data_IF_288038736728
#
_entry.id   IF_288038736728
#
_cell.length_a   1.000
_cell.length_b   1.000
_cell.length_c   1.000
_cell.angle_alpha   90.00
_cell.angle_beta   90.00
_cell.angle_gamma   90.00
#
_symmetry.space_group_name_H-M   'P 1'
#
loop_
_entity.id
_entity.type
_entity.pdbx_description
1 polymer ?
#
# COMPACT_ATOMS: atom_id res chain seq x y z
N UNK A 1 32.66 -74.46 23.37
CA UNK A 1 33.60 -73.01 23.84
C UNK A 1 32.69 -71.93 23.73
N UNK A 2 32.63 -71.62 25.47
CA UNK A 2 32.07 -70.66 25.96
C UNK A 2 33.68 -69.32 25.79
N UNK A 3 32.81 -68.40 25.57
CA UNK A 3 34.42 -67.25 25.64
C UNK A 3 33.36 -65.65 26.28
N UNK A 4 33.90 -65.94 27.35
CA UNK A 4 33.59 -64.63 28.49
C UNK A 4 34.31 -63.69 27.90
N UNK A 5 33.19 -62.51 27.68
CA UNK A 5 33.42 -61.08 27.56
C UNK A 5 33.29 -60.20 28.33
N UNK A 6 34.52 -59.79 28.91
CA UNK A 6 34.42 -58.48 30.32
C UNK A 6 33.52 -57.30 30.26
N UNK A 7 32.82 -57.39 31.32
CA UNK A 7 31.94 -56.09 31.40
C UNK A 7 32.93 -54.75 31.57
N UNK A 8 33.00 -53.80 30.30
CA UNK A 8 33.61 -52.39 31.05
C UNK A 8 32.56 -51.62 31.83
N UNK A 9 32.10 -51.58 33.08
CA UNK A 9 32.24 -50.35 33.93
C UNK A 9 32.49 -48.95 33.31
N UNK A 10 31.78 -48.25 32.53
CA UNK A 10 31.46 -47.01 31.94
C UNK A 10 30.68 -46.04 32.97
N UNK A 11 31.88 -45.28 34.15
CA UNK A 11 31.33 -44.56 35.55
C UNK A 11 30.87 -43.59 34.06
N UNK A 12 29.59 -42.75 34.36
CA UNK A 12 28.66 -41.89 33.92
C UNK A 12 29.32 -40.18 34.53
N UNK A 13 29.85 -39.86 33.77
CA UNK A 13 30.40 -38.10 34.60
C UNK A 13 29.24 -37.00 33.90
N UNK A 14 28.51 -37.04 34.45
CA UNK A 14 27.02 -36.26 34.40
C UNK A 14 27.88 -34.62 34.47
N UNK A 15 27.84 -34.10 33.25
CA UNK A 15 28.19 -32.47 33.29
C UNK A 15 26.89 -31.81 34.12
N UNK A 16 27.73 -31.35 35.04
CA UNK A 16 27.04 -30.34 36.21
C UNK A 16 26.17 -29.52 35.07
N UNK A 17 24.60 -29.30 34.96
CA UNK A 17 24.33 -27.88 34.16
C UNK A 17 23.88 -26.91 35.24
N UNK A 18 24.92 -26.02 34.75
CA UNK A 18 25.06 -24.76 34.94
C UNK A 18 23.59 -24.01 34.93
N UNK A 19 23.05 -23.68 35.42
CA UNK A 19 21.97 -22.81 34.85
C UNK A 19 22.35 -21.58 33.78
N UNK A 20 21.73 -21.51 32.77
CA UNK A 20 22.16 -20.57 31.71
C UNK A 20 21.37 -19.14 32.25
N UNK A 21 21.32 -18.29 32.99
CA UNK A 21 20.81 -17.50 33.36
C UNK A 21 20.75 -16.02 31.57
N UNK A 22 19.59 -16.74 30.87
CA UNK A 22 19.87 -16.07 29.71
C UNK A 22 19.56 -14.86 30.38
N UNK A 23 20.47 -13.98 30.03
CA UNK A 23 20.79 -12.33 30.32
C UNK A 23 20.01 -11.89 28.77
N UNK A 24 18.42 -11.52 29.01
CA UNK A 24 18.04 -11.19 28.07
C UNK A 24 18.65 -9.60 27.90
N UNK A 25 19.18 -9.57 26.61
CA UNK A 25 20.10 -8.87 26.07
C UNK A 25 18.78 -8.43 25.96
N UNK A 26 18.54 -6.98 26.48
CA UNK A 26 17.49 -6.02 25.69
C UNK A 26 18.26 -5.68 24.00
N UNK A 27 17.47 -5.47 23.56
CA UNK A 27 17.77 -5.01 21.94
C UNK A 27 18.35 -3.88 22.14
N UNK A 28 19.55 -3.25 22.26
CA UNK A 28 20.35 -1.97 21.99
C UNK A 28 18.99 -1.08 21.24
N UNK A 29 18.67 0.03 22.03
CA UNK A 29 17.65 1.25 21.64
C UNK A 29 17.98 1.52 20.31
N UNK A 30 16.90 1.22 19.75
CA UNK A 30 17.05 1.86 18.45
C UNK A 30 17.56 3.31 18.03
N UNK A 31 18.61 3.66 17.43
CA UNK A 31 18.94 5.12 17.26
C UNK A 31 17.77 6.24 18.00
N UNK A 32 17.92 6.88 18.66
CA UNK A 32 16.72 8.01 19.13
C UNK A 32 16.49 9.04 17.37
N UNK A 33 15.45 8.72 16.90
CA UNK A 33 15.13 10.02 15.42
C UNK A 33 15.35 11.06 15.67
N UNK A 34 16.26 11.52 15.35
CA UNK A 34 16.67 12.82 15.48
C UNK A 34 15.65 14.17 14.99
N UNK A 35 14.39 13.42 14.14
CA UNK A 35 13.45 14.78 13.90
C UNK A 35 11.97 14.32 14.84
N UNK A 36 12.29 13.65 16.42
CA UNK A 36 11.37 13.55 17.32
C UNK A 36 11.72 14.53 18.95
N UNK A 37 10.74 14.62 19.01
CA UNK A 37 11.09 15.66 20.83
C UNK A 37 10.80 14.28 21.75
N UNK A 38 10.96 13.76 22.16
CA UNK A 38 10.53 12.42 23.45
C UNK A 38 10.25 13.41 24.41
N UNK A 39 8.85 13.61 24.68
CA UNK A 39 7.98 14.23 26.09
C UNK A 39 7.59 12.38 26.77
N UNK A 40 7.56 12.54 27.78
CA UNK A 40 7.36 11.26 28.17
C UNK A 40 5.41 11.20 28.33
N UNK A 41 5.12 9.82 27.08
CA UNK A 41 3.79 9.81 27.03
C UNK A 41 3.37 10.65 25.40
N UNK A 42 4.13 10.99 25.23
CA UNK A 42 4.02 11.82 23.87
C UNK A 42 4.86 12.26 22.84
N UNK A 43 4.76 11.93 21.84
CA UNK A 43 6.38 11.65 20.61
C UNK A 43 5.80 12.89 19.47
N UNK A 44 6.03 13.81 19.86
CA UNK A 44 6.08 15.52 18.84
C UNK A 44 7.36 15.42 18.11
N UNK A 45 7.35 15.81 16.98
CA UNK A 45 7.99 16.07 16.35
C UNK A 45 8.90 16.80 16.09
N UNK A 46 10.51 17.04 15.99
CA UNK A 46 10.88 18.24 16.37
C UNK A 46 11.14 19.44 15.59
N UNK A 47 10.30 20.64 16.51
CA UNK A 47 10.79 22.39 16.00
C UNK A 47 11.35 22.29 14.32
N UNK A 48 12.55 22.36 14.55
CA UNK A 48 13.19 21.74 13.26
C UNK A 48 12.93 21.23 12.05
N UNK A 49 12.13 20.06 12.43
CA UNK A 49 11.49 19.02 11.13
C UNK A 49 10.31 20.30 10.75
N UNK A 50 9.60 20.51 11.50
CA UNK A 50 9.08 21.43 10.74
C UNK A 50 9.21 23.27 10.16
N UNK A 51 10.33 23.33 10.58
CA UNK A 51 11.10 24.51 10.14
C UNK A 51 11.21 24.02 8.50
N UNK A 52 11.72 22.98 8.43
CA UNK A 52 12.77 22.36 7.36
C UNK A 52 11.76 21.98 6.64
N UNK A 53 10.18 21.12 6.82
CA UNK A 53 8.97 21.34 6.09
C UNK A 53 8.97 22.44 5.74
N UNK A 54 8.62 23.56 6.06
CA UNK A 54 7.68 24.81 5.81
C UNK A 54 9.02 25.85 4.71
N UNK A 55 9.98 25.73 5.55
CA UNK A 55 11.36 26.25 4.55
C UNK A 55 11.09 25.84 2.85
N UNK A 56 10.96 24.08 3.14
CA UNK A 56 10.85 23.25 1.28
C UNK A 56 9.58 23.75 0.98
N UNK A 57 8.42 23.75 1.70
CA UNK A 57 7.07 24.09 1.08
C UNK A 57 7.07 25.87 0.66
N UNK A 58 7.87 26.33 1.35
CA UNK A 58 7.78 27.97 1.08
C UNK A 58 8.84 28.44 -0.05
N UNK A 59 9.58 27.32 -0.52
CA UNK A 59 10.56 27.53 -1.99
C UNK A 59 9.95 27.01 -2.72
N UNK A 60 8.49 26.41 -2.90
CA UNK A 60 7.68 25.40 -3.84
C UNK A 60 6.74 26.16 -4.65
N UNK A 61 6.97 26.67 -5.61
CA UNK A 61 6.52 27.57 -6.72
C UNK A 61 5.54 26.88 -7.56
N UNK A 62 4.38 26.58 -7.02
CA UNK A 62 2.90 26.30 -7.65
C UNK A 62 3.27 26.18 -9.29
N UNK A 63 3.27 25.05 -10.29
CA UNK A 63 3.58 24.99 -11.74
C UNK A 63 1.75 25.53 -11.96
N UNK A 64 1.82 26.51 -12.33
CA UNK A 64 0.07 26.63 -13.49
C UNK A 64 0.32 26.07 -14.56
N UNK A 65 0.15 25.32 -14.70
CA UNK A 65 -0.05 24.46 -15.94
C UNK A 65 -0.88 25.41 -17.06
N UNK A 66 -0.23 26.50 -17.79
CA UNK A 66 -0.40 27.34 -18.37
C UNK A 66 -1.54 27.20 -20.00
N UNK A 67 -1.00 25.60 -20.66
CA UNK A 67 -1.58 25.11 -21.56
C UNK A 67 -1.67 23.52 -21.22
N UNK A 68 -2.97 23.34 -22.37
CA UNK A 68 -2.98 21.35 -21.73
C UNK A 68 -2.01 20.49 -22.34
N UNK A 69 -2.17 19.93 -21.26
CA UNK A 69 -0.87 18.57 -21.89
C UNK A 69 0.44 18.94 -20.92
N UNK A 70 0.86 20.33 -20.76
CA UNK A 70 1.82 20.70 -20.77
C UNK A 70 2.70 20.00 -19.46
N UNK A 71 3.46 19.54 -19.54
CA UNK A 71 4.38 18.92 -17.68
C UNK A 71 5.62 20.46 -16.81
N UNK A 72 4.96 19.41 -15.93
CA UNK A 72 5.48 20.55 -15.03
C UNK A 72 6.89 20.88 -15.06
N UNK A 73 8.17 21.29 -14.39
CA UNK A 73 9.36 21.42 -14.41
C UNK A 73 9.69 20.16 -13.00
N UNK A 74 10.69 19.11 -13.70
CA UNK A 74 11.04 17.69 -12.07
C UNK A 74 11.59 18.76 -11.04
N UNK A 75 10.82 18.56 -9.74
CA UNK A 75 11.96 18.89 -8.65
C UNK A 75 13.16 17.51 -8.57
N UNK A 76 14.38 18.76 -7.94
CA UNK A 76 15.43 17.95 -7.84
C UNK A 76 15.07 17.44 -6.73
N UNK A 77 15.56 15.47 -6.94
CA UNK A 77 15.41 14.47 -6.01
C UNK A 77 15.83 14.95 -4.53
N UNK A 78 16.85 15.34 -4.37
CA UNK A 78 17.11 16.02 -2.94
C UNK A 78 15.67 16.77 -2.28
N UNK A 79 15.27 17.58 -2.78
CA UNK A 79 14.31 18.13 -2.41
C UNK A 79 12.99 17.43 -2.37
N UNK A 80 12.64 16.66 -3.38
CA UNK A 80 11.57 15.36 -2.79
C UNK A 80 11.64 14.52 -1.80
N UNK A 81 12.92 14.10 -1.51
CA UNK A 81 13.44 13.07 -0.96
C UNK A 81 13.32 13.85 1.10
N UNK A 82 13.65 15.16 1.08
CA UNK A 82 13.33 16.09 2.24
C UNK A 82 12.18 16.45 2.62
N UNK A 83 11.12 16.90 1.36
CA UNK A 83 9.87 16.41 1.97
C UNK A 83 9.27 15.55 1.73
N UNK A 84 9.24 14.41 1.53
CA UNK A 84 9.07 12.96 2.28
C UNK A 84 9.62 12.61 3.43
N UNK A 85 10.76 12.70 3.73
CA UNK A 85 11.62 12.63 5.06
C UNK A 85 10.60 13.51 6.10
N UNK A 86 9.84 14.46 6.17
CA UNK A 86 9.63 15.59 6.38
C UNK A 86 8.11 14.85 6.74
N UNK A 87 7.67 14.96 5.41
CA UNK A 87 5.51 14.21 5.80
C UNK A 87 5.91 12.74 6.38
N UNK A 88 6.58 11.94 6.65
CA UNK A 88 7.10 10.56 7.66
C UNK A 88 7.25 10.70 8.30
N UNK A 89 8.10 11.35 9.27
CA UNK A 89 8.26 12.05 10.08
C UNK A 89 7.42 12.27 11.25
N UNK A 90 6.38 13.03 10.32
CA UNK A 90 4.59 13.50 11.08
C UNK A 90 3.95 12.27 11.04
N UNK A 91 4.29 11.43 10.69
CA UNK A 91 3.43 10.27 10.63
C UNK A 91 3.71 9.56 12.28
N UNK A 92 2.40 8.34 13.02
CA UNK A 92 2.87 7.87 13.82
C UNK A 92 4.14 6.76 13.23
N UNK A 93 4.55 6.18 14.04
CA UNK A 93 5.49 4.87 14.00
C UNK A 93 4.66 3.39 13.83
N UNK A 94 4.75 3.57 11.84
CA UNK A 94 4.06 1.73 12.50
C UNK A 94 4.99 1.13 11.23
N UNK A 95 4.48 -0.17 11.21
CA UNK A 95 5.04 -1.42 10.68
C UNK A 95 4.76 -1.31 9.07
N UNK A 96 5.63 -1.46 8.04
CA UNK A 96 5.27 -1.83 6.88
C UNK A 96 3.71 -2.20 6.03
N UNK A 97 3.24 -2.87 7.33
CA UNK A 97 2.09 -3.90 6.64
C UNK A 97 0.56 -3.06 7.07
N UNK A 98 1.37 -2.67 8.34
CA UNK A 98 -0.02 -1.03 8.82
C UNK A 98 -0.32 0.12 7.88
N UNK A 99 1.13 0.69 7.79
CA UNK A 99 1.46 1.78 6.04
C UNK A 99 0.95 1.65 5.17
N UNK A 100 1.23 -0.05 4.78
CA UNK A 100 -0.01 -0.28 3.73
C UNK A 100 -1.44 -0.63 3.72
N UNK A 101 -1.78 -1.09 4.63
CA UNK A 101 -3.34 -0.82 5.52
C UNK A 101 -3.93 0.26 5.00
N UNK A 102 -3.10 1.58 5.61
CA UNK A 102 -3.52 2.55 5.71
C UNK A 102 -3.43 3.51 4.66
N UNK A 103 -2.86 3.04 3.48
CA UNK A 103 -2.84 3.60 2.20
C UNK A 103 -4.01 2.95 1.06
N UNK A 104 -4.84 2.05 1.53
CA UNK A 104 -5.21 1.20 0.85
C UNK A 104 -6.88 0.56 1.41
N UNK A 105 -7.60 0.90 0.32
CA UNK A 105 -9.09 0.40 1.09
C UNK A 105 -9.59 -1.03 0.27
N UNK A 106 -9.95 -1.44 1.34
CA UNK A 106 -10.08 -2.81 1.26
C UNK A 106 -11.02 -3.55 1.62
N UNK A 107 -12.12 -4.39 1.03
CA UNK A 107 -13.70 -4.93 1.31
C UNK A 107 -13.12 -6.62 0.94
N UNK A 108 -13.48 -7.59 2.12
CA UNK A 108 -13.82 -8.65 2.28
C UNK A 108 -14.94 -9.38 1.65
N UNK A 109 -14.79 -9.94 0.70
CA UNK A 109 -15.84 -10.53 -0.38
C UNK A 109 -16.70 -11.41 0.79
N UNK A 110 -17.97 -11.63 0.71
CA UNK A 110 -18.81 -12.94 1.58
C UNK A 110 -18.53 -13.91 1.19
N UNK A 111 -18.75 -14.72 2.54
CA UNK A 111 -18.22 -15.90 2.27
C UNK A 111 -18.73 -16.61 1.92
N UNK A 112 -18.06 -17.59 0.64
CA UNK A 112 -18.89 -18.55 -0.02
C UNK A 112 -18.52 -18.34 -1.64
N UNK A 113 -18.60 -16.98 -1.72
CA UNK A 113 -18.13 -16.66 -2.99
C UNK A 113 -16.82 -17.00 -3.55
N UNK A 114 -16.75 -17.27 -4.61
CA UNK A 114 -15.43 -17.71 -5.63
C UNK A 114 -15.21 -16.82 -6.04
N UNK A 115 -13.20 -16.74 -6.24
CA UNK A 115 -12.73 -15.59 -6.62
C UNK A 115 -13.04 -15.33 -8.06
N UNK A 116 -14.14 -16.25 -8.95
CA UNK A 116 -14.10 -16.24 -10.45
C UNK A 116 -15.93 -15.28 -10.10
N UNK A 117 -16.66 -15.46 -9.01
CA UNK A 117 -17.69 -14.58 -9.10
C UNK A 117 -17.57 -13.66 -8.57
N UNK A 118 -16.30 -13.27 -7.39
CA UNK A 118 -16.23 -11.70 -7.16
C UNK A 118 -15.75 -10.77 -8.62
N UNK A 119 -15.05 -11.70 -9.22
CA UNK A 119 -13.94 -11.06 -10.57
C UNK A 119 -15.14 -10.68 -11.67
N UNK A 120 -16.31 -12.04 -11.54
CA UNK A 120 -17.46 -11.27 -12.68
C UNK A 120 -18.42 -9.93 -12.35
N UNK A 121 -18.84 -10.28 -11.14
CA UNK A 121 -19.29 -8.86 -9.85
C UNK A 121 -19.05 -7.62 -10.68
N UNK A 122 -17.35 -7.43 -10.75
CA UNK A 122 -16.60 -5.93 -10.42
C UNK A 122 -16.74 -5.83 -12.12
N UNK A 123 -16.14 -6.97 -12.82
CA UNK A 123 -16.94 -6.66 -14.46
C UNK A 123 -18.11 -5.96 -14.57
N UNK A 124 -19.02 -6.69 -14.35
CA UNK A 124 -20.44 -6.21 -14.73
C UNK A 124 -20.49 -5.25 -14.22
N UNK A 125 -20.64 -4.69 -13.12
CA UNK A 125 -20.13 -3.03 -12.44
C UNK A 125 -19.64 -2.29 -13.11
N UNK A 126 -18.32 -2.64 -13.40
CA UNK A 126 -17.56 -1.58 -14.13
C UNK A 126 -18.34 -1.26 -15.64
N UNK A 127 -18.92 -2.46 -16.27
CA UNK A 127 -19.45 -2.02 -17.50
C UNK A 127 -20.74 -1.50 -17.13
N UNK A 128 -21.37 -1.64 -16.52
CA UNK A 128 -22.24 -0.82 -16.22
C UNK A 128 -22.47 0.82 -16.11
N UNK A 129 -21.45 0.92 -15.27
CA UNK A 129 -20.87 2.56 -15.22
C UNK A 129 -19.62 2.94 -16.42
N UNK A 130 -20.01 2.70 -17.08
CA UNK A 130 -18.92 2.77 -18.41
C UNK A 130 -17.29 2.28 -18.28
N UNK A 131 -16.88 1.85 -16.98
CA UNK A 131 -15.35 1.97 -16.38
C UNK A 131 -15.06 0.92 -17.24
N UNK A 132 -14.24 1.46 -18.33
CA UNK A 132 -13.29 0.56 -19.24
C UNK A 132 -12.12 -0.66 -18.54
N UNK A 133 -12.60 -1.54 -18.33
CA UNK A 133 -10.94 -2.44 -18.20
C UNK A 133 -10.36 -1.94 -19.49
N UNK A 134 -8.78 -1.64 -19.32
CA UNK A 134 -7.89 -1.55 -20.02
C UNK A 134 -6.46 -2.21 -19.43
N UNK A 135 -6.53 -3.37 -18.76
CA UNK A 135 -5.77 -4.04 -18.56
C UNK A 135 -5.72 -4.99 -17.15
N UNK A 136 -5.00 -6.68 -17.20
CA UNK A 136 -5.31 -7.30 -16.00
C UNK A 136 -3.64 -7.93 -15.98
N UNK A 137 -3.50 -8.29 -14.75
CA UNK A 137 -2.30 -8.88 -14.59
C UNK A 137 -2.48 -9.69 -13.65
N UNK A 138 -2.39 -11.55 -13.95
CA UNK A 138 -2.81 -12.49 -13.10
C UNK A 138 -1.42 -12.93 -12.73
N UNK A 139 -0.85 -11.77 -11.40
CA UNK A 139 0.71 -11.66 -10.89
C UNK A 139 1.04 -13.45 -10.05
N UNK A 140 -0.10 -14.16 -9.74
CA UNK A 140 -0.48 -15.24 -9.07
C UNK A 140 0.42 -16.59 -9.99
N UNK A 141 -0.27 -16.82 -11.57
CA UNK A 141 0.87 -17.14 -12.59
C UNK A 141 2.30 -16.56 -12.94
N UNK A 142 2.31 -15.61 -12.91
CA UNK A 142 3.71 -15.12 -12.93
C UNK A 142 4.59 -15.36 -12.13
N UNK A 143 4.14 -15.69 -10.70
CA UNK A 143 5.07 -16.39 -9.98
C UNK A 143 5.34 -17.51 -9.84
N UNK A 144 4.08 -17.99 -10.26
CA UNK A 144 4.24 -19.90 -10.53
C UNK A 144 5.75 -20.08 -12.14
N UNK A 145 5.31 -19.27 -12.99
CA UNK A 145 6.25 -19.96 -13.71
C UNK A 145 7.84 -19.07 -13.55
N UNK A 146 7.83 -18.19 -13.43
CA UNK A 146 9.20 -17.15 -12.27
C UNK A 146 10.02 -17.99 -11.82
N UNK A 147 9.13 -18.48 -10.43
CA UNK A 147 9.79 -19.05 -8.72
C UNK A 147 9.83 -19.99 -8.63
N UNK A 148 8.90 -20.72 -9.85
CA UNK A 148 8.18 -22.16 -9.55
C UNK A 148 7.69 -22.96 -7.81
N UNK A 149 6.92 -21.22 -7.56
CA UNK A 149 6.18 -21.46 -6.13
C UNK A 149 4.68 -21.55 -6.61
N UNK A 150 4.50 -23.19 -6.92
CA UNK A 150 3.00 -23.70 -6.95
C UNK A 150 2.05 -23.55 -6.09
N UNK A 151 2.15 -22.55 -4.42
CA UNK A 151 1.68 -22.15 -3.40
C UNK A 151 1.07 -20.78 -3.54
N UNK A 152 1.62 -19.81 -4.48
CA UNK A 152 1.25 -18.88 -4.44
C UNK A 152 -0.08 -18.62 -4.84
N UNK A 153 -0.70 -17.91 -3.57
CA UNK A 153 -1.91 -17.91 -3.56
C UNK A 153 -2.78 -17.01 -5.18
N UNK A 154 -4.01 -17.13 -5.36
CA UNK A 154 -4.44 -16.91 -6.41
C UNK A 154 -4.24 -14.67 -6.12
N UNK A 155 -4.00 -13.79 -7.01
CA UNK A 155 -3.72 -12.97 -6.66
C UNK A 155 -3.63 -12.03 -8.08
N UNK A 156 -4.42 -11.26 -8.69
CA UNK A 156 -4.96 -10.35 -9.82
C UNK A 156 -5.42 -9.13 -9.91
N UNK A 157 -4.57 -8.32 -10.47
CA UNK A 157 -4.38 -6.57 -10.85
C UNK A 157 -5.54 -6.49 -11.45
N UNK A 158 -6.22 -6.11 -11.79
CA UNK A 158 -7.42 -5.20 -12.61
C UNK A 158 -7.08 -3.99 -12.91
N UNK A 159 -7.33 -3.37 -14.51
CA UNK A 159 -6.60 -1.96 -14.65
C UNK A 159 -7.98 -1.22 -15.44
N UNK A 160 -8.64 -0.21 -14.64
CA UNK A 160 -9.70 0.61 -14.85
C UNK A 160 -9.02 1.92 -15.57
N UNK A 161 -10.17 2.26 -16.52
CA UNK A 161 -10.23 3.84 -16.56
C UNK A 161 -11.35 4.51 -17.47
N UNK A 162 -12.12 5.46 -16.49
CA UNK A 162 -13.02 6.25 -17.33
C UNK A 162 -12.10 7.12 -17.93
N UNK A 163 -12.64 6.58 -19.64
CA UNK A 163 -11.18 7.62 -20.43
C UNK A 163 -12.19 8.93 -20.55
N UNK A 164 -13.25 9.53 -20.81
CA UNK A 164 -13.32 10.97 -20.51
C UNK A 164 -12.91 11.57 -19.45
N UNK A 165 -13.07 11.05 -18.21
CA UNK A 165 -12.63 11.91 -16.91
C UNK A 165 -11.17 11.58 -16.87
N UNK A 166 -10.55 10.63 -17.42
CA UNK A 166 -9.13 10.61 -17.32
C UNK A 166 -8.16 11.51 -17.90
N UNK A 167 -8.97 11.71 -19.36
CA UNK A 167 -8.85 13.05 -20.56
C UNK A 167 -8.75 14.00 -19.71
N UNK A 168 -9.31 14.59 -19.26
CA UNK A 168 -9.70 16.25 -18.67
C UNK A 168 -8.72 15.89 -17.51
N UNK A 169 -8.45 15.10 -16.46
CA UNK A 169 -7.28 14.87 -15.80
C UNK A 169 -5.74 15.26 -16.13
N UNK A 170 -5.54 14.90 -17.29
CA UNK A 170 -4.55 14.50 -18.19
C UNK A 170 -4.09 15.97 -18.48
N UNK A 171 -5.34 16.11 -19.29
CA UNK A 171 -4.82 18.16 -20.09
C UNK A 171 -4.44 18.79 -18.54
N UNK A 172 -5.11 18.46 -17.51
CA UNK A 172 -5.24 19.20 -16.41
C UNK A 172 -3.57 19.34 -15.74
N UNK A 173 -3.15 18.02 -15.48
CA UNK A 173 -2.32 17.63 -15.05
C UNK A 173 -1.59 16.13 -15.58
N UNK A 174 -0.91 16.90 -16.27
CA UNK A 174 -0.42 15.44 -17.23
C UNK A 174 0.16 14.37 -16.71
N UNK A 175 0.96 14.54 -15.37
CA UNK A 175 1.81 13.95 -14.56
C UNK A 175 1.00 12.81 -14.02
N UNK A 176 -0.24 12.87 -13.65
CA UNK A 176 -1.13 11.97 -13.21
C UNK A 176 -1.38 10.42 -14.32
N UNK A 177 -0.73 10.74 -15.50
CA UNK A 177 -0.66 9.70 -16.26
C UNK A 177 0.67 8.75 -15.24
N UNK A 178 1.22 8.89 -14.32
CA UNK A 178 1.84 7.83 -13.56
C UNK A 178 1.20 6.91 -12.59
N UNK A 179 -0.23 7.58 -12.44
CA UNK A 179 -1.25 7.15 -11.45
C UNK A 179 -2.28 6.33 -12.51
N UNK A 180 -2.72 6.36 -13.35
CA UNK A 180 -3.14 5.27 -14.36
C UNK A 180 -2.72 4.61 -14.86
N UNK A 181 -3.67 3.70 -14.92
CA UNK A 181 -5.16 3.62 -15.10
C UNK A 181 -5.61 3.02 -13.45
N UNK A 182 -6.84 3.45 -12.94
CA UNK A 182 -6.95 3.00 -11.70
C UNK A 182 -7.15 1.60 -11.43
N UNK A 183 -6.26 0.79 -9.84
CA UNK A 183 -6.16 -0.32 -10.38
C UNK A 183 -7.09 -0.95 -9.08
N UNK A 184 -7.90 -2.08 -9.56
CA UNK A 184 -8.37 -2.95 -8.58
C UNK A 184 -8.02 -4.17 -8.55
N UNK A 185 -7.13 -4.53 -6.89
CA UNK A 185 -6.44 -6.30 -6.70
C UNK A 185 -7.79 -7.33 -6.45
N UNK A 186 -7.45 -8.20 -6.77
CA UNK A 186 -8.45 -9.46 -5.82
C UNK A 186 -7.68 -10.59 -5.57
N UNK A 187 -7.37 -10.76 -4.57
CA UNK A 187 -6.28 -11.66 -3.48
C UNK A 187 -7.22 -12.14 -2.84
N UNK A 188 -6.53 -13.91 -2.94
CA UNK A 188 -7.17 -14.77 -1.39
C UNK A 188 -6.02 -14.68 -0.88
N UNK A 189 -6.50 -14.54 1.01
CA UNK A 189 -5.55 -14.51 1.59
C UNK A 189 -4.97 -15.93 2.07
N UNK A 190 -4.56 -15.93 3.35
CA UNK A 190 -3.86 -17.61 4.24
C UNK A 190 -4.92 -18.25 4.25
N UNK A 191 -6.34 -17.59 5.06
CA UNK A 191 -7.39 -18.00 5.54
C UNK A 191 -8.27 -18.25 4.34
N UNK A 192 -8.25 -18.27 2.95
CA UNK A 192 -8.52 -18.08 2.17
C UNK A 192 -9.75 -17.55 1.79
N UNK A 193 -10.00 -16.29 2.51
CA UNK A 193 -10.25 -15.04 2.36
C UNK A 193 -9.98 -14.09 1.23
N UNK A 194 -11.15 -13.92 0.60
CA UNK A 194 -10.87 -12.89 -1.00
C UNK A 194 -11.12 -11.43 -0.62
N UNK A 195 -10.14 -10.68 -0.98
CA UNK A 195 -10.39 -9.73 -0.44
C UNK A 195 -10.30 -8.54 -1.92
N UNK A 196 -11.21 -7.72 -1.95
CA UNK A 196 -11.12 -6.20 -3.04
C UNK A 196 -10.24 -5.66 -2.94
N UNK A 197 -9.29 -4.57 -3.27
CA UNK A 197 -8.22 -3.79 -2.56
C UNK A 197 -8.07 -2.90 -3.78
N UNK A 198 -8.15 -1.76 -3.38
CA UNK A 198 -7.51 -0.55 -3.71
C UNK A 198 -6.44 0.45 -2.98
N UNK A 199 -5.88 1.51 -4.20
CA UNK A 199 -5.18 2.17 -3.55
C UNK A 199 -6.24 3.48 -3.23
N UNK A 200 -5.84 3.75 -1.59
CA UNK A 200 -6.68 4.97 -0.64
C UNK A 200 -7.24 6.27 -1.62
N UNK A 201 -5.88 6.39 -2.29
CA UNK A 201 -5.95 8.30 -2.89
C UNK A 201 -7.11 7.96 -3.52
N UNK A 202 -7.27 7.07 -4.48
CA UNK A 202 -8.62 7.05 -5.48
C UNK A 202 -9.86 7.06 -4.70
N UNK A 203 -10.29 6.94 -3.38
CA UNK A 203 -10.79 7.36 -2.43
C UNK A 203 -11.08 7.91 -1.18
N UNK A 204 -10.22 8.03 -0.83
CA UNK A 204 -10.68 9.32 0.39
C UNK A 204 -9.87 10.45 0.69
N UNK A 205 -8.64 10.15 -0.46
CA UNK A 205 -7.89 11.86 -0.44
C UNK A 205 -8.04 13.31 -1.32
N UNK A 206 -8.86 12.89 -2.04
CA UNK A 206 -9.46 14.09 -3.01
C UNK A 206 -10.05 14.75 -2.45
N UNK A 207 -10.63 14.92 -1.20
CA UNK A 207 -11.92 15.57 -1.01
C UNK A 207 -10.82 16.49 0.02
N UNK A 208 -10.15 16.01 0.75
CA UNK A 208 -9.34 16.58 1.62
C UNK A 208 -8.04 17.94 1.27
N UNK A 209 -8.01 17.53 -0.25
CA UNK A 209 -7.00 17.64 -1.06
C UNK A 209 -7.05 19.26 -2.22
N UNK A 210 -8.85 18.91 -2.82
CA UNK A 210 -8.93 19.62 -3.86
C UNK A 210 -8.84 21.11 -3.53
N UNK A 211 -9.24 22.02 -2.58
CA UNK A 211 -8.96 23.31 -2.59
C UNK A 211 -7.54 24.20 -2.33
N UNK A 212 -6.48 23.16 -1.82
CA UNK A 212 -5.43 23.35 -1.45
C UNK A 212 -4.60 22.79 -2.73
N UNK A 213 -4.89 22.39 -3.20
CA UNK A 213 -4.42 22.03 -4.96
C UNK A 213 -4.69 22.76 -5.77
N UNK A 214 -5.44 23.81 -5.65
CA UNK A 214 -6.23 24.58 -7.15
C UNK A 214 -6.81 23.88 -7.58
N UNK A 215 -7.59 22.49 -7.52
CA UNK A 215 -8.19 21.86 -8.72
C UNK A 215 -9.79 22.47 -8.81
N UNK A 216 -9.87 23.00 -9.62
CA UNK A 216 -11.35 23.44 -10.24
C UNK A 216 -12.51 22.65 -9.60
N UNK A 217 -13.49 23.31 -10.04
CA UNK A 217 -14.78 22.68 -9.42
C UNK A 217 -15.06 21.46 -10.60
N UNK A 218 -15.10 21.53 -12.03
CA UNK A 218 -15.32 20.61 -13.01
C UNK A 218 -14.40 19.35 -12.73
N UNK A 219 -12.94 19.71 -12.57
CA UNK A 219 -11.72 18.71 -12.13
C UNK A 219 -12.36 17.95 -10.95
N UNK A 220 -13.00 18.24 -10.24
CA UNK A 220 -13.00 18.11 -8.49
C UNK A 220 -14.05 16.95 -8.60
N UNK A 221 -15.67 17.38 -9.60
CA UNK A 221 -16.46 16.74 -10.16
C UNK A 221 -16.13 15.27 -10.67
N UNK A 222 -14.98 15.64 -12.14
CA UNK A 222 -14.34 13.83 -12.77
C UNK A 222 -13.56 13.21 -11.10
N UNK A 223 -12.88 13.68 -10.42
CA UNK A 223 -12.25 12.79 -9.40
C UNK A 223 -13.20 12.18 -8.78
N UNK A 224 -14.45 13.02 -8.17
CA UNK A 224 -15.83 12.72 -7.28
C UNK A 224 -16.18 11.19 -7.96
N UNK A 225 -16.79 11.54 -9.31
CA UNK A 225 -17.05 10.38 -10.00
C UNK A 225 -16.70 9.37 -10.30
N UNK A 226 -14.96 9.29 -10.64
CA UNK A 226 -14.29 8.10 -10.85
C UNK A 226 -14.50 7.56 -8.95
N UNK A 227 -13.87 8.19 -8.03
CA UNK A 227 -13.99 7.70 -6.63
C UNK A 227 -15.47 6.69 -6.34
N UNK A 228 -16.66 7.03 -6.84
CA UNK A 228 -18.20 6.39 -6.21
C UNK A 228 -17.76 5.69 -7.47
N UNK A 229 -17.48 5.57 -8.66
CA UNK A 229 -17.98 4.12 -9.65
C UNK A 229 -16.23 3.45 -9.02
N UNK A 230 -15.35 3.73 -8.80
CA UNK A 230 -13.78 2.93 -7.96
C UNK A 230 -15.33 1.61 -6.64
N UNK A 231 -15.47 2.55 -5.91
CA UNK A 231 -16.54 2.20 -4.99
C UNK A 231 -17.33 1.24 -4.69
N UNK A 232 -18.43 1.61 -6.16
CA UNK A 232 -19.36 0.91 -6.28
C UNK A 232 -19.00 -0.25 -7.18
N UNK A 233 -17.93 -0.37 -7.52
CA UNK A 233 -17.34 -1.75 -8.29
C UNK A 233 -17.12 -2.48 -7.18
N UNK A 234 -16.33 -1.98 -6.43
CA UNK A 234 -15.27 -2.71 -5.02
C UNK A 234 -16.29 -3.59 -4.30
N UNK A 235 -17.46 -2.74 -3.79
CA UNK A 235 -18.66 -3.32 -3.07
C UNK A 235 -19.30 -4.10 -3.69
N UNK A 236 -20.22 -3.91 -5.18
CA UNK A 236 -20.35 -4.92 -5.99
C UNK A 236 -19.49 -6.13 -6.35
N UNK A 237 -18.04 -6.13 -6.34
CA UNK A 237 -17.47 -7.18 -6.60
C UNK A 237 -17.55 -8.22 -5.18
N UNK A 238 -17.19 -7.44 -4.09
CA UNK A 238 -17.31 -7.84 -2.71
C UNK A 238 -18.39 -8.85 -2.58
N UNK A 239 -19.98 -8.17 -2.55
CA UNK A 239 -21.23 -8.80 -2.28
C UNK A 239 -21.50 -9.82 -3.46
N UNK A 240 -20.45 -10.11 -4.16
CA UNK A 240 -21.20 -10.66 -5.28
C UNK A 240 -21.85 -10.27 -6.49
N UNK A 241 -22.53 -8.94 -6.16
CA UNK A 241 -23.37 -8.26 -7.27
C UNK A 241 -23.32 -8.93 -9.02
N UNK A 242 -24.45 -9.77 -9.27
CA UNK A 242 -24.79 -9.94 -10.13
C UNK A 242 -25.86 -9.10 -11.79
#
# INVERSE_FOLDING_TARGET
MKRHIPTLIAALMLPAMLPISALAQTPPAAPANPYLVNIPGITLPNISTYLGLIGSIATFKPSMAAKPYSMSASLPREQKKALMQGMMAMMPSMGIRDAMSFMSTKYKAKDGLTFDEVVQSMELRANVLNFKKVGHSPMWKDIQAVLGDKEAPRMEVFHYCDIAAGREVLRAAPETIAYLPCRIAIMEDANKAIWVITLDWDLAWLDTVQSKMGINPELSKYANDIQVKMDSIMQAAANGEL
#
